data_IF_224756667326
#
_entry.id   IF_224756667326
#
_cell.length_a   1.000
_cell.length_b   1.000
_cell.length_c   1.000
_cell.angle_alpha   90.00
_cell.angle_beta   90.00
_cell.angle_gamma   90.00
#
_symmetry.space_group_name_H-M   'P 1'
#
loop_
_entity.id
_entity.type
_entity.pdbx_description
1 polymer ?
#
# COMPACT_ATOMS: atom_id res chain seq x y z
N UNK A 1 9.83 7.06 -19.63
CA UNK A 1 7.75 7.48 -19.38
C UNK A 1 7.82 6.33 -18.04
N UNK A 2 7.42 7.56 -17.04
CA UNK A 2 7.39 7.01 -15.82
C UNK A 2 6.13 6.26 -15.82
N UNK A 3 5.82 5.18 -15.06
CA UNK A 3 4.57 4.29 -15.34
C UNK A 3 4.24 4.05 -13.37
N UNK A 4 2.72 4.43 -12.90
CA UNK A 4 2.34 4.26 -12.02
C UNK A 4 1.33 3.07 -12.02
N UNK A 5 1.80 1.75 -12.43
CA UNK A 5 0.55 0.76 -12.37
C UNK A 5 1.10 0.02 -11.42
N UNK A 6 -0.07 -0.30 -10.42
CA UNK A 6 -0.45 -1.33 -9.50
C UNK A 6 1.12 -2.74 -9.37
N UNK A 7 2.10 -3.09 -8.70
CA UNK A 7 2.75 -4.39 -8.96
C UNK A 7 2.23 -5.12 -7.99
N UNK A 8 2.13 -6.44 -8.76
CA UNK A 8 2.10 -7.27 -7.34
C UNK A 8 2.19 -7.25 -6.44
N UNK A 9 1.85 -6.93 -5.05
CA UNK A 9 2.05 -7.11 -3.87
C UNK A 9 2.22 -8.34 -3.27
N UNK A 10 2.62 -8.78 -2.15
CA UNK A 10 3.15 -10.07 -1.64
C UNK A 10 1.62 -11.33 -1.53
N UNK A 11 0.48 -9.86 -1.38
CA UNK A 11 -0.94 -10.35 -1.01
C UNK A 11 -1.34 -11.21 -2.84
N UNK A 12 -0.65 -10.33 -3.66
CA UNK A 12 -0.89 -11.41 -5.12
C UNK A 12 -0.34 -12.85 -5.09
N UNK A 13 0.52 -12.78 -4.49
CA UNK A 13 1.36 -14.15 -4.20
C UNK A 13 0.57 -15.41 -3.71
N UNK A 14 -0.32 -14.76 -3.29
CA UNK A 14 -1.56 -15.52 -2.42
C UNK A 14 -2.47 -15.56 -3.23
N UNK A 15 -2.69 -15.53 -4.61
CA UNK A 15 -3.47 -16.44 -5.67
C UNK A 15 -4.59 -16.30 -5.56
N UNK A 16 -5.65 -15.42 -4.44
CA UNK A 16 -6.90 -15.68 -4.38
C UNK A 16 -7.17 -14.13 -4.55
N UNK A 17 -8.58 -14.12 -5.11
CA UNK A 17 -9.53 -13.34 -5.02
C UNK A 17 -9.93 -12.37 -3.29
N UNK A 18 -10.08 -11.04 -2.51
CA UNK A 18 -9.96 -10.90 -1.31
C UNK A 18 -11.42 -11.29 -1.04
N UNK A 19 -11.13 -12.82 -0.32
CA UNK A 19 -12.57 -13.26 -0.66
C UNK A 19 -12.60 -13.04 1.30
N UNK A 20 -13.62 -13.53 1.80
CA UNK A 20 -13.93 -13.42 3.47
C UNK A 20 -12.87 -14.39 3.88
N UNK A 21 -12.43 -14.96 3.76
CA UNK A 21 -10.85 -16.40 4.33
C UNK A 21 -9.93 -15.78 3.79
N UNK A 22 -9.68 -14.93 3.06
CA UNK A 22 -8.25 -14.42 3.02
C UNK A 22 -8.70 -13.07 3.98
N UNK A 23 -10.07 -12.49 4.41
CA UNK A 23 -9.75 -11.57 5.00
C UNK A 23 -9.24 -11.64 6.88
N UNK A 24 -9.70 -13.30 7.00
CA UNK A 24 -9.57 -13.81 7.81
C UNK A 24 -8.11 -14.04 8.30
N UNK A 25 -7.58 -14.35 6.79
CA UNK A 25 -6.15 -14.78 6.79
C UNK A 25 -4.98 -13.67 7.61
N UNK A 26 -5.75 -12.99 6.73
CA UNK A 26 -5.30 -11.26 6.79
C UNK A 26 -5.12 -10.51 7.92
N UNK A 27 -6.03 -10.77 8.71
CA UNK A 27 -6.12 -9.75 10.17
C UNK A 27 -5.57 -10.93 11.04
N UNK A 28 -5.34 -12.62 11.10
CA UNK A 28 -4.62 -13.01 11.78
C UNK A 28 -2.78 -12.80 11.21
N UNK A 29 -2.40 -12.84 10.34
CA UNK A 29 -1.29 -12.38 10.37
C UNK A 29 -1.10 -11.23 10.43
N UNK A 30 -1.42 -10.20 10.39
CA UNK A 30 -1.15 -9.19 10.99
C UNK A 30 -0.95 -8.76 12.40
N UNK A 31 -2.16 -9.90 13.21
CA UNK A 31 -1.91 -9.65 14.63
C UNK A 31 -0.66 -10.63 15.41
N UNK A 32 -0.28 -11.45 14.68
CA UNK A 32 0.72 -12.06 15.02
C UNK A 32 1.83 -11.17 15.09
N UNK A 33 1.65 -10.70 13.56
CA UNK A 33 3.08 -9.98 13.21
C UNK A 33 2.83 -9.28 14.55
N UNK A 34 1.98 -8.79 14.92
CA UNK A 34 2.53 -7.39 15.93
C UNK A 34 2.47 -7.69 17.05
N UNK A 35 2.11 -8.72 17.16
CA UNK A 35 2.38 -9.46 18.69
C UNK A 35 4.29 -9.90 18.96
N UNK A 36 4.38 -10.75 17.43
CA UNK A 36 6.09 -10.73 17.47
C UNK A 36 7.15 -10.06 17.69
N UNK A 37 6.56 -8.73 17.51
CA UNK A 37 7.06 -7.26 17.25
C UNK A 37 7.12 -6.90 18.85
N UNK A 38 5.94 -6.77 19.20
CA UNK A 38 6.05 -6.22 20.53
C UNK A 38 6.94 -7.33 21.91
N UNK A 39 6.53 -8.40 21.61
CA UNK A 39 7.79 -9.49 22.36
C UNK A 39 8.93 -8.85 22.33
N UNK A 40 9.50 -8.86 20.99
CA UNK A 40 11.08 -8.46 20.39
C UNK A 40 11.62 -7.07 21.35
N UNK A 41 10.52 -6.29 22.16
CA UNK A 41 10.52 -4.83 22.45
C UNK A 41 10.44 -5.14 24.07
N UNK A 42 10.36 -6.31 24.42
CA UNK A 42 9.51 -6.55 25.67
C UNK A 42 8.53 -6.65 26.44
N UNK A 43 7.57 -5.66 24.85
CA UNK A 43 6.07 -5.46 25.59
C UNK A 43 5.23 -6.48 25.62
N UNK A 44 4.63 -7.04 26.40
CA UNK A 44 3.79 -7.87 26.76
C UNK A 44 2.58 -7.59 26.59
N UNK A 45 2.26 -8.22 25.21
CA UNK A 45 0.87 -7.77 24.60
C UNK A 45 -0.33 -8.76 24.63
N UNK A 46 -1.18 -9.09 25.31
CA UNK A 46 -2.00 -10.24 26.12
C UNK A 46 -3.54 -9.52 25.64
N UNK A 47 -3.48 -8.46 24.19
CA UNK A 47 -5.09 -7.90 24.19
C UNK A 47 -5.32 -9.47 23.34
N UNK A 48 -6.33 -9.96 23.69
CA UNK A 48 -7.35 -10.94 22.73
C UNK A 48 -8.27 -10.68 21.59
N UNK A 49 -8.30 -9.08 21.56
CA UNK A 49 -9.51 -8.44 20.74
C UNK A 49 -8.70 -7.90 19.67
N UNK A 50 -8.34 -7.96 18.47
CA UNK A 50 -8.79 -6.95 16.97
C UNK A 50 -8.01 -5.96 18.00
N UNK A 51 -7.06 -5.36 17.45
CA UNK A 51 -6.92 -3.43 17.18
C UNK A 51 -7.93 -3.09 16.51
N UNK A 52 -8.38 -1.77 16.78
CA UNK A 52 -9.26 -1.02 16.13
C UNK A 52 -8.28 -0.88 14.80
N UNK A 53 -6.98 -0.57 14.85
CA UNK A 53 -6.02 -0.23 14.15
C UNK A 53 -5.78 -0.92 12.90
N UNK A 54 -5.80 -2.46 13.23
CA UNK A 54 -5.66 -3.44 12.58
C UNK A 54 -6.94 -3.73 11.62
N UNK A 55 -8.40 -3.45 12.20
CA UNK A 55 -9.24 -3.52 11.28
C UNK A 55 -9.60 -2.14 10.53
N UNK A 56 -9.26 -1.45 10.78
CA UNK A 56 -8.97 0.22 9.99
C UNK A 56 -8.25 -0.15 8.99
N UNK A 57 -6.87 -0.99 9.04
CA UNK A 57 -6.05 -1.14 7.61
C UNK A 57 -6.48 -2.26 7.37
N UNK A 58 -7.60 -3.02 7.85
CA UNK A 58 -8.07 -4.36 6.75
C UNK A 58 -8.95 -3.42 6.22
N UNK A 59 -9.96 -3.11 6.92
CA UNK A 59 -11.09 -2.25 5.73
C UNK A 59 -10.42 -1.45 5.15
N UNK A 60 -9.07 -0.45 5.21
CA UNK A 60 -8.57 0.37 4.05
C UNK A 60 -8.26 -0.38 2.89
N UNK A 61 -7.66 -1.68 2.92
CA UNK A 61 -6.74 -3.02 1.97
C UNK A 61 -8.24 -3.25 0.90
N UNK A 62 -9.09 -3.35 1.94
CA UNK A 62 -10.40 -3.96 1.19
C UNK A 62 -10.85 -2.91 0.38
N UNK A 63 -10.80 -2.19 0.75
CA UNK A 63 -11.10 -1.01 -0.65
C UNK A 63 -10.18 -1.04 -1.64
N UNK A 64 -8.81 -0.80 -1.47
CA UNK A 64 -7.94 -0.97 -2.55
C UNK A 64 -7.78 -2.13 -3.46
N UNK A 65 -8.23 -3.02 -3.07
CA UNK A 65 -8.30 -4.21 -3.96
C UNK A 65 -9.43 -4.25 -4.65
N UNK A 66 -10.85 -3.50 -4.42
CA UNK A 66 -11.83 -3.84 -4.94
C UNK A 66 -11.72 -2.88 -5.47
N UNK A 67 -11.10 -1.71 -5.96
CA UNK A 67 -10.76 -1.16 -6.96
C UNK A 67 -11.08 -1.68 -8.53
N UNK A 68 -11.78 -0.94 -9.70
CA UNK A 68 -11.41 -2.43 -10.86
C UNK A 68 -10.66 -2.11 -11.93
N UNK A 69 -9.26 -2.34 -11.64
CA UNK A 69 -8.19 -2.63 -12.23
C UNK A 69 -8.23 -3.58 -13.43
N UNK A 70 -7.59 -2.76 -14.73
CA UNK A 70 -7.45 -3.41 -16.13
C UNK A 70 -6.35 -3.27 -16.90
N UNK A 71 -5.70 -4.18 -16.58
CA UNK A 71 -4.07 -3.50 -16.85
C UNK A 71 -4.52 -3.43 -18.65
N UNK A 72 -5.31 -3.39 -19.56
CA UNK A 72 -5.06 -3.28 -20.46
C UNK A 72 -5.67 -1.46 -20.81
N UNK A 73 -6.38 -0.78 -20.14
CA UNK A 73 -6.71 0.32 -19.84
C UNK A 73 -6.09 1.44 -18.81
N UNK A 74 -5.52 2.03 -19.27
CA UNK A 74 -4.17 3.02 -19.22
C UNK A 74 -4.22 4.43 -19.65
N UNK A 75 -4.30 5.30 -18.99
CA UNK A 75 -4.23 6.45 -19.54
C UNK A 75 -2.49 7.25 -19.31
N UNK A 76 -2.45 8.38 -20.50
CA UNK A 76 -1.92 8.89 -20.23
C UNK A 76 -1.87 10.51 -19.39
N UNK A 77 -1.02 11.11 -18.88
CA UNK A 77 -1.70 12.21 -17.89
C UNK A 77 -0.45 13.18 -18.26
N UNK A 78 -0.14 14.41 -17.81
CA UNK A 78 0.79 14.98 -17.31
C UNK A 78 0.99 14.72 -15.87
N UNK A 79 2.76 14.94 -15.46
CA UNK A 79 2.82 14.81 -13.59
C UNK A 79 2.07 15.95 -13.00
N UNK A 80 1.42 16.98 -13.53
CA UNK A 80 1.13 18.14 -12.91
C UNK A 80 -0.39 18.10 -12.99
N UNK A 81 -1.10 17.01 -13.85
CA UNK A 81 -2.59 17.06 -13.85
C UNK A 81 -2.64 15.57 -12.99
N UNK A 82 -1.38 14.43 -12.60
CA UNK A 82 -1.71 13.62 -11.40
C UNK A 82 -1.61 13.56 -9.53
N UNK A 83 -0.69 15.29 -9.55
CA UNK A 83 -1.17 16.02 -8.57
C UNK A 83 -2.42 16.42 -8.29
N UNK A 84 -3.16 16.89 -9.17
CA UNK A 84 -4.64 17.50 -9.62
C UNK A 84 -5.40 16.62 -9.21
N UNK A 85 -5.00 15.08 -9.33
CA UNK A 85 -5.97 14.36 -9.63
C UNK A 85 -5.82 13.20 -8.04
N UNK A 86 -4.80 12.92 -7.61
CA UNK A 86 -4.63 12.74 -5.59
C UNK A 86 -3.86 13.28 -5.15
N UNK A 87 -4.59 14.38 -4.61
CA UNK A 87 -4.31 15.55 -3.55
C UNK A 87 -3.23 14.53 -2.33
N UNK A 88 -3.60 13.93 -1.88
CA UNK A 88 -3.03 13.40 -0.66
C UNK A 88 -1.97 13.21 -0.86
N UNK A 89 -1.20 13.06 -2.38
CA UNK A 89 0.33 12.82 -2.56
C UNK A 89 0.65 14.19 -3.55
N UNK A 90 1.78 15.03 -3.05
CA UNK A 90 2.21 15.70 -4.14
C UNK A 90 3.64 14.48 -4.86
N UNK A 91 3.13 14.18 -6.03
CA UNK A 91 3.89 12.77 -6.73
C UNK A 91 5.02 14.03 -7.26
N UNK A 92 5.14 15.24 -7.48
CA UNK A 92 6.27 15.82 -8.28
C UNK A 92 7.01 16.33 -7.04
N UNK A 93 7.13 16.64 -5.65
CA UNK A 93 8.01 16.53 -4.78
C UNK A 93 8.29 15.07 -4.37
N UNK A 94 7.88 14.38 -4.16
CA UNK A 94 7.70 13.52 -3.89
C UNK A 94 8.84 12.70 -5.19
N UNK A 95 8.98 12.67 -6.33
CA UNK A 95 10.00 12.41 -7.08
C UNK A 95 11.35 13.29 -7.05
N UNK A 96 11.34 14.28 -6.81
CA UNK A 96 12.27 15.23 -6.50
C UNK A 96 12.87 14.58 -4.88
N UNK A 97 12.36 13.93 -4.20
CA UNK A 97 13.07 13.33 -2.90
C UNK A 97 13.39 11.92 -3.36
N UNK A 98 12.79 11.18 -3.92
CA UNK A 98 13.32 10.15 -4.09
C UNK A 98 13.85 9.58 -5.57
N UNK A 99 13.80 10.41 -6.53
CA UNK A 99 14.37 10.24 -7.76
C UNK A 99 16.18 10.69 -7.87
N UNK A 100 17.23 9.97 -8.67
CA UNK A 100 18.57 10.39 -8.83
C UNK A 100 18.40 12.07 -9.12
N UNK A 101 19.49 13.06 -9.01
CA UNK A 101 19.40 13.86 -9.22
C UNK A 101 19.41 14.83 -10.96
N UNK A 102 19.84 13.63 -11.49
CA UNK A 102 20.17 13.71 -13.18
C UNK A 102 18.67 13.51 -13.53
N UNK A 103 17.97 12.89 -13.11
CA UNK A 103 16.20 13.27 -13.34
C UNK A 103 15.55 14.10 -13.18
N UNK A 104 15.70 15.12 -12.30
CA UNK A 104 15.22 16.27 -11.94
C UNK A 104 14.78 17.29 -13.03
N UNK A 105 15.99 17.81 -13.95
CA UNK A 105 15.09 18.51 -15.22
C UNK A 105 14.17 17.98 -15.61
N UNK A 106 13.75 16.70 -15.98
CA UNK A 106 13.08 15.76 -16.94
C UNK A 106 11.83 15.92 -15.74
N UNK A 107 12.04 15.95 -14.49
CA UNK A 107 9.95 16.05 -13.96
C UNK A 107 10.19 17.75 -13.62
N UNK A 108 11.35 18.49 -13.35
CA UNK A 108 10.45 19.77 -13.89
C UNK A 108 10.09 20.32 -15.17
N UNK A 109 10.28 19.22 -16.08
CA UNK A 109 9.58 19.91 -17.63
C UNK A 109 8.20 18.93 -17.91
N UNK A 110 7.57 18.88 -16.51
CA UNK A 110 5.91 18.63 -16.22
C UNK A 110 5.71 16.64 -17.13
N UNK A 111 6.07 15.91 -17.52
CA UNK A 111 6.55 14.98 -18.29
C UNK A 111 5.22 14.06 -18.40
N UNK A 112 4.77 13.93 -19.36
CA UNK A 112 3.93 12.66 -19.64
C UNK A 112 4.08 11.30 -18.66
N UNK A 113 3.27 11.10 -18.16
CA UNK A 113 3.06 9.79 -17.59
C UNK A 113 2.31 8.44 -17.25
N UNK A 114 2.84 7.27 -17.88
CA UNK A 114 1.81 6.52 -17.21
C UNK A 114 1.07 6.15 -16.32
N UNK A 115 -0.68 6.39 -16.39
CA UNK A 115 -1.20 5.73 -15.13
C UNK A 115 -2.21 4.68 -15.26
N UNK A 116 -2.57 4.54 -14.50
CA UNK A 116 -4.44 3.53 -14.59
C UNK A 116 -5.51 4.05 -15.48
N UNK A 117 -6.82 3.58 -15.30
CA UNK A 117 -7.63 4.34 -15.93
C UNK A 117 -8.12 5.70 -15.07
N UNK A 118 -8.44 6.43 -15.84
CA UNK A 118 -8.68 8.04 -14.93
C UNK A 118 -9.68 7.11 -13.71
N UNK A 119 -10.27 6.89 -14.12
CA UNK A 119 -11.68 6.18 -13.33
C UNK A 119 -11.25 5.29 -12.13
N UNK A 120 -9.67 4.82 -12.12
CA UNK A 120 -9.35 4.00 -11.24
C UNK A 120 -8.74 4.93 -10.07
N UNK A 121 -7.91 5.88 -10.63
CA UNK A 121 -7.20 7.35 -10.02
C UNK A 121 -8.16 8.06 -9.05
N UNK A 122 -9.53 8.33 -10.00
CA UNK A 122 -10.72 9.00 -8.89
C UNK A 122 -10.88 7.91 -7.75
N UNK A 123 -11.10 6.69 -8.07
CA UNK A 123 -12.02 5.70 -7.06
C UNK A 123 -10.58 5.83 -6.31
N UNK A 124 -9.52 6.07 -6.23
CA UNK A 124 -8.46 5.58 -5.19
C UNK A 124 -8.13 7.24 -4.83
N UNK A 125 -8.51 7.45 -5.54
CA UNK A 125 -8.48 9.47 -4.96
C UNK A 125 -9.37 9.12 -3.57
N UNK A 126 -11.07 8.99 -3.61
CA UNK A 126 -11.85 8.99 -2.47
C UNK A 126 -11.35 7.52 -1.53
N UNK A 127 -10.79 7.09 -2.21
CA UNK A 127 -10.15 5.82 -0.84
C UNK A 127 -9.21 6.28 0.41
N UNK A 128 -8.04 6.85 -0.56
CA UNK A 128 -7.17 7.70 0.35
C UNK A 128 -7.55 8.84 1.07
N UNK A 129 -8.73 9.52 0.90
CA UNK A 129 -9.37 10.81 1.10
C UNK A 129 -9.90 10.36 2.43
N UNK A 130 -10.80 9.50 2.29
CA UNK A 130 -11.61 9.12 3.33
C UNK A 130 -10.65 8.20 4.79
N UNK A 131 -9.49 7.54 4.23
CA UNK A 131 -8.73 6.98 4.90
C UNK A 131 -7.69 7.80 5.85
N UNK A 132 -7.75 7.84 7.39
CA UNK A 132 -7.38 8.51 8.35
C UNK A 132 -5.44 8.53 7.91
N UNK A 133 -4.99 9.22 8.45
CA UNK A 133 -3.28 9.26 8.20
C UNK A 133 -2.43 8.43 9.19
N UNK A 134 -3.30 7.96 9.93
CA UNK A 134 -2.62 6.78 10.96
C UNK A 134 -2.81 5.59 10.53
N UNK A 135 -4.41 5.04 9.21
CA UNK A 135 -4.33 4.38 8.74
C UNK A 135 -3.35 3.94 8.14
N UNK A 136 -3.38 4.92 6.44
CA UNK A 136 -2.02 5.51 5.97
C UNK A 136 -0.74 4.98 6.02
N UNK A 137 0.15 5.62 7.06
CA UNK A 137 1.10 5.52 7.56
C UNK A 137 1.32 3.47 8.57
N UNK A 138 0.25 3.29 8.73
CA UNK A 138 0.39 1.65 8.87
C UNK A 138 0.15 0.74 8.10
N UNK A 139 -0.34 0.74 7.03
CA UNK A 139 -0.68 0.55 6.02
C UNK A 139 0.95 0.53 5.29
N UNK A 140 1.73 1.90 5.11
CA UNK A 140 3.23 1.70 4.57
C UNK A 140 4.34 1.12 5.83
N UNK A 141 4.16 0.82 7.06
CA UNK A 141 5.00 0.40 8.01
C UNK A 141 4.69 -1.49 7.46
N UNK A 142 3.50 -1.79 7.68
CA UNK A 142 3.04 -2.98 7.72
C UNK A 142 3.23 -3.74 6.33
N UNK A 143 3.21 -2.44 5.12
CA UNK A 143 3.58 -3.59 3.29
C UNK A 143 5.12 -3.45 3.63
N UNK A 144 6.16 -2.52 4.47
CA UNK A 144 7.38 -2.70 4.20
C UNK A 144 7.80 -3.79 4.86
N UNK A 145 7.24 -4.14 6.35
CA UNK A 145 7.64 -5.46 7.25
C UNK A 145 7.58 -6.37 6.47
N UNK A 146 6.55 -6.72 5.76
CA UNK A 146 5.74 -8.03 5.00
C UNK A 146 6.93 -8.33 3.92
N UNK A 147 6.98 -7.01 3.15
CA UNK A 147 8.39 -7.26 2.32
C UNK A 147 9.65 -8.15 2.79
N UNK A 148 9.73 -7.29 4.10
CA UNK A 148 11.11 -8.11 4.95
C UNK A 148 11.03 -9.67 5.31
N UNK A 149 9.67 -9.96 5.44
CA UNK A 149 9.38 -11.12 6.39
C UNK A 149 10.35 -12.17 6.21
N UNK A 150 10.71 -12.56 5.10
CA UNK A 150 11.32 -13.88 4.07
C UNK A 150 12.87 -13.53 4.68
N UNK A 151 13.20 -12.34 5.21
CA UNK A 151 14.49 -12.25 5.55
C UNK A 151 14.95 -11.98 6.93
N UNK A 152 13.73 -12.20 7.57
CA UNK A 152 13.78 -12.42 9.14
C UNK A 152 14.08 -13.36 10.05
N UNK A 153 14.13 -13.59 11.18
CA UNK A 153 14.53 -14.79 11.82
C UNK A 153 13.10 -15.68 11.53
N UNK A 154 13.38 -16.77 11.77
CA UNK A 154 12.24 -18.17 11.57
C UNK A 154 11.44 -17.82 12.21
N UNK A 155 10.91 -17.58 13.30
CA UNK A 155 9.45 -17.09 13.70
C UNK A 155 8.46 -16.36 12.91
N UNK A 156 9.40 -15.14 12.16
CA UNK A 156 9.05 -14.27 11.11
C UNK A 156 8.47 -15.56 10.01
N UNK A 157 9.56 -15.79 9.48
CA UNK A 157 8.85 -16.48 8.58
C UNK A 157 7.84 -17.59 8.75
N UNK A 158 7.93 -18.26 10.03
CA UNK A 158 6.78 -19.13 9.85
C UNK A 158 5.47 -18.72 9.78
N UNK A 159 4.91 -17.35 10.27
CA UNK A 159 4.02 -16.33 10.03
C UNK A 159 3.56 -16.48 8.15
N UNK A 160 3.88 -17.25 7.60
CA UNK A 160 3.89 -17.15 6.41
C UNK A 160 3.28 -18.36 5.94
N UNK A 161 3.81 -19.80 6.58
CA UNK A 161 3.43 -20.51 6.32
C UNK A 161 2.34 -21.67 7.51
#
# INVERSE_FOLDING_TARGET
MITFVPRTTLLSNLGKDFTRIFKMYFTELLLRLMKLIAADKGINYYKTKTPSDILALRTFMEKIYALPHQENNSSVLKLSQVDETIYKVNWTEYLFLTAPSIVHLYIAEDPKVKVPSEDYIEKLNEVLNETSPRTLTNYVIVQYILHWLPLLDKKYIELLE
#
